data_IF_237113138645
#
_entry.id   IF_237113138645
#
_cell.length_a   1.000
_cell.length_b   1.000
_cell.length_c   1.000
_cell.angle_alpha   90.00
_cell.angle_beta   90.00
_cell.angle_gamma   90.00
#
_symmetry.space_group_name_H-M   'P 1'
#
loop_
_entity.id
_entity.type
_entity.pdbx_description
1 polymer ?
#
# COMPACT_ATOMS: atom_id res chain seq x y z
N UNK A 1 -13.84 18.57 28.98
CA UNK A 1 -13.80 19.82 29.67
C UNK A 1 -14.82 20.57 30.46
N UNK A 2 -15.53 21.08 29.49
CA UNK A 2 -17.01 21.56 30.00
C UNK A 2 -18.62 20.84 30.15
N UNK A 3 -18.31 19.44 29.63
CA UNK A 3 -19.38 18.36 29.80
C UNK A 3 -19.20 18.02 31.38
N UNK A 4 -17.81 17.73 31.79
CA UNK A 4 -17.97 17.14 33.28
C UNK A 4 -18.14 18.20 33.83
N UNK A 5 -17.86 19.68 33.91
CA UNK A 5 -17.83 20.80 34.69
C UNK A 5 -19.64 20.85 35.13
N UNK A 6 -19.97 20.72 33.42
CA UNK A 6 -21.78 21.23 34.21
C UNK A 6 -22.40 19.80 34.64
N UNK A 7 -21.74 18.31 34.68
CA UNK A 7 -22.48 17.13 35.14
C UNK A 7 -22.29 17.62 36.71
N UNK A 8 -20.69 18.04 37.06
CA UNK A 8 -20.54 18.24 38.63
C UNK A 8 -21.26 19.67 39.39
N UNK A 9 -21.65 20.28 38.18
CA UNK A 9 -22.51 21.20 39.23
C UNK A 9 -23.52 21.03 39.07
N UNK A 10 -24.49 20.19 38.11
CA UNK A 10 -25.64 19.44 38.10
C UNK A 10 -25.64 18.75 39.84
N UNK A 11 -24.87 17.96 40.33
CA UNK A 11 -24.95 17.12 41.20
C UNK A 11 -24.89 17.88 42.55
N UNK A 12 -23.60 18.98 43.05
CA UNK A 12 -23.44 19.68 43.84
C UNK A 12 -25.33 20.93 44.09
N UNK A 13 -26.08 21.23 42.61
CA UNK A 13 -26.78 21.95 43.13
C UNK A 13 -28.28 20.65 43.43
N UNK A 14 -28.42 19.44 43.07
CA UNK A 14 -28.96 18.56 42.81
C UNK A 14 -28.80 18.17 44.98
N UNK A 15 -28.00 18.36 45.65
CA UNK A 15 -27.63 17.89 46.93
C UNK A 15 -27.97 18.74 47.48
N UNK A 16 -27.86 20.39 46.93
CA UNK A 16 -28.67 21.31 47.82
C UNK A 16 -29.75 21.48 47.88
N UNK A 17 -30.66 21.30 46.97
CA UNK A 17 -32.07 21.00 46.71
C UNK A 17 -32.52 19.83 47.90
N UNK A 18 -32.15 18.78 47.99
CA UNK A 18 -32.26 17.41 48.99
C UNK A 18 -32.15 18.34 50.42
N UNK A 19 -30.98 18.95 50.79
CA UNK A 19 -30.76 19.57 52.17
C UNK A 19 -31.83 20.55 52.40
N UNK A 20 -32.12 21.79 51.45
CA UNK A 20 -33.22 22.59 51.98
C UNK A 20 -34.43 21.92 51.89
N UNK A 21 -34.55 20.88 51.42
CA UNK A 21 -36.21 20.08 51.15
C UNK A 21 -36.10 19.61 52.65
N UNK A 22 -34.87 19.01 53.25
CA UNK A 22 -35.11 18.03 54.60
C UNK A 22 -34.78 19.53 55.72
N UNK A 23 -34.68 20.46 55.32
CA UNK A 23 -34.87 21.47 56.55
C UNK A 23 -36.36 21.78 56.61
N UNK A 24 -36.83 22.70 55.62
CA UNK A 24 -38.49 22.65 55.01
C UNK A 24 -39.29 21.54 55.68
N UNK A 25 -38.84 20.21 55.71
CA UNK A 25 -39.41 18.90 56.50
C UNK A 25 -39.46 18.69 57.44
N UNK A 26 -38.17 19.45 58.28
CA UNK A 26 -37.88 19.00 59.65
C UNK A 26 -38.61 20.15 60.56
N UNK A 27 -38.69 21.78 59.62
CA UNK A 27 -39.83 22.69 60.23
C UNK A 27 -41.08 22.19 60.24
N UNK A 28 -41.76 21.02 59.88
CA UNK A 28 -42.85 21.04 59.60
C UNK A 28 -43.68 20.83 60.98
N UNK A 29 -44.68 21.78 61.29
CA UNK A 29 -45.55 21.44 62.54
C UNK A 29 -45.93 20.27 62.81
N UNK A 30 -44.90 19.24 63.80
CA UNK A 30 -46.18 18.95 64.74
C UNK A 30 -46.93 18.80 65.12
N UNK A 31 -48.03 18.16 65.39
CA UNK A 31 -49.46 18.56 66.43
C UNK A 31 -48.99 19.00 67.79
N UNK A 32 -47.84 19.32 68.40
CA UNK A 32 -47.86 20.11 69.25
C UNK A 32 -47.96 21.28 69.16
N UNK A 33 -47.67 22.07 68.00
CA UNK A 33 -47.35 23.48 67.55
C UNK A 33 -48.58 24.02 67.74
N UNK A 34 -49.59 23.67 67.10
CA UNK A 34 -50.87 24.08 66.73
C UNK A 34 -51.78 24.36 67.81
N UNK A 35 -51.71 23.17 69.21
CA UNK A 35 -51.44 22.87 70.61
C UNK A 35 -51.09 24.03 71.41
N UNK A 36 -49.77 24.72 71.06
CA UNK A 36 -49.62 25.71 71.53
C UNK A 36 -50.19 27.22 71.67
N UNK A 37 -50.98 26.96 70.61
CA UNK A 37 -52.10 28.28 70.30
C UNK A 37 -53.49 28.73 71.22
N UNK A 38 -53.73 27.13 71.52
CA UNK A 38 -54.90 27.14 71.98
C UNK A 38 -55.23 27.44 73.29
N UNK A 39 -53.58 27.57 74.24
CA UNK A 39 -54.01 27.87 75.94
C UNK A 39 -53.36 29.25 75.89
N UNK A 40 -54.12 30.02 75.84
CA UNK A 40 -53.40 31.95 75.95
C UNK A 40 -54.06 32.23 77.69
N UNK A 41 -53.01 32.65 78.59
CA UNK A 41 -53.00 32.71 80.04
C UNK A 41 -53.06 34.30 79.83
N UNK A 42 -52.69 35.32 79.28
CA UNK A 42 -52.34 36.71 78.94
C UNK A 42 -52.17 37.41 77.90
N UNK A 43 -52.07 38.51 77.72
CA UNK A 43 -51.90 39.38 76.53
C UNK A 43 -50.58 39.55 76.05
N UNK A 44 -49.62 39.08 77.06
CA UNK A 44 -48.20 39.58 76.70
C UNK A 44 -47.63 37.64 76.05
N UNK A 45 -48.42 36.78 76.58
CA UNK A 45 -48.42 35.51 75.99
C UNK A 45 -48.26 35.47 75.01
N UNK A 46 -50.02 35.99 74.08
CA UNK A 46 -50.11 35.85 73.12
C UNK A 46 -49.12 36.60 72.03
N UNK A 47 -49.04 37.97 72.65
CA UNK A 47 -48.04 38.97 71.71
C UNK A 47 -46.79 37.65 71.19
N UNK A 48 -46.00 36.98 72.39
CA UNK A 48 -44.96 36.52 71.99
C UNK A 48 -45.15 35.58 71.26
N UNK A 49 -46.28 34.42 71.50
CA UNK A 49 -46.55 32.96 70.67
C UNK A 49 -47.12 33.53 69.57
N UNK A 50 -47.42 34.70 68.93
CA UNK A 50 -47.87 34.98 67.65
C UNK A 50 -46.65 35.15 66.75
N UNK A 51 -45.67 36.19 67.46
CA UNK A 51 -44.57 36.38 67.33
C UNK A 51 -43.49 35.36 66.40
N UNK A 52 -43.53 34.09 67.71
CA UNK A 52 -42.95 32.76 67.46
C UNK A 52 -43.66 32.20 66.51
N UNK A 53 -45.05 32.10 65.74
CA UNK A 53 -46.00 31.42 64.49
C UNK A 53 -44.79 32.51 63.55
N UNK A 54 -45.29 33.85 63.39
CA UNK A 54 -44.51 34.62 61.83
C UNK A 54 -43.65 34.28 62.07
N UNK A 55 -42.56 34.01 62.79
CA UNK A 55 -41.17 33.62 62.62
C UNK A 55 -40.61 32.51 62.04
N UNK A 56 -41.66 31.54 63.11
CA UNK A 56 -41.02 30.18 62.15
C UNK A 56 -42.02 29.92 60.82
N UNK A 57 -42.93 30.72 60.48
CA UNK A 57 -43.66 30.73 59.07
C UNK A 57 -43.12 31.58 58.07
N UNK A 58 -42.49 32.26 57.80
CA UNK A 58 -41.66 32.95 57.28
C UNK A 58 -40.09 32.42 56.90
N UNK A 59 -39.67 31.91 58.51
CA UNK A 59 -38.83 30.75 58.11
C UNK A 59 -38.76 29.57 57.12
N UNK A 60 -40.00 29.19 57.28
CA UNK A 60 -40.61 28.06 56.43
C UNK A 60 -40.88 28.45 54.80
N UNK A 61 -41.41 29.71 54.55
CA UNK A 61 -41.44 30.08 53.70
C UNK A 61 -40.19 30.92 52.69
N UNK A 62 -39.45 31.68 53.58
CA UNK A 62 -38.04 31.79 52.95
C UNK A 62 -37.81 30.20 52.50
N UNK A 63 -37.35 29.67 53.13
CA UNK A 63 -36.94 27.77 53.20
C UNK A 63 -37.86 27.41 51.16
N UNK A 64 -38.93 27.58 51.33
CA UNK A 64 -39.91 27.03 50.47
C UNK A 64 -39.10 28.00 49.07
N UNK A 65 -39.16 29.22 49.46
CA UNK A 65 -38.72 29.90 48.15
C UNK A 65 -37.08 29.65 47.89
N UNK A 66 -36.12 29.63 48.75
CA UNK A 66 -34.51 29.33 48.69
C UNK A 66 -34.73 27.88 47.50
N UNK A 67 -35.05 27.19 48.27
CA UNK A 67 -35.34 25.32 47.59
C UNK A 67 -36.51 25.76 46.14
N UNK A 68 -37.05 26.55 45.79
CA UNK A 68 -37.57 26.95 44.45
C UNK A 68 -36.71 27.55 43.75
N UNK A 69 -35.74 28.56 43.98
CA UNK A 69 -34.86 28.88 43.45
C UNK A 69 -33.44 27.84 42.86
N UNK A 70 -33.44 27.25 43.99
CA UNK A 70 -32.05 26.35 43.51
C UNK A 70 -32.72 24.84 42.98
N UNK A 71 -33.90 24.62 42.78
CA UNK A 71 -34.53 23.60 41.92
C UNK A 71 -34.56 24.65 40.42
N UNK A 72 -34.87 25.22 39.91
CA UNK A 72 -34.86 26.16 39.18
C UNK A 72 -33.56 26.28 38.68
N UNK A 73 -32.28 26.89 39.33
CA UNK A 73 -30.93 26.31 38.89
C UNK A 73 -30.42 25.31 38.25
N UNK A 74 -30.72 24.06 39.14
CA UNK A 74 -30.57 22.30 38.87
C UNK A 74 -31.23 22.07 37.89
N UNK A 75 -32.26 22.11 37.61
CA UNK A 75 -33.02 21.89 36.32
C UNK A 75 -32.47 22.48 35.00
N UNK A 76 -31.94 24.16 35.05
CA UNK A 76 -31.07 24.43 33.78
C UNK A 76 -30.31 24.00 33.23
N UNK A 77 -28.93 23.15 34.47
CA UNK A 77 -27.99 22.85 34.69
C UNK A 77 -28.01 21.40 34.01
N UNK A 78 -28.76 21.03 34.64
CA UNK A 78 -29.84 19.36 33.85
C UNK A 78 -29.81 19.74 32.75
N UNK A 79 -30.69 20.87 32.03
CA UNK A 79 -31.11 20.51 30.67
C UNK A 79 -29.65 21.01 29.69
N UNK A 80 -28.51 21.83 30.51
CA UNK A 80 -27.28 22.52 29.87
C UNK A 80 -26.65 20.98 29.49
N UNK A 81 -26.70 20.24 31.13
CA UNK A 81 -25.75 18.82 30.56
C UNK A 81 -26.17 17.80 30.17
N UNK A 82 -27.89 17.92 29.80
CA UNK A 82 -28.39 17.17 28.07
C UNK A 82 -28.04 17.74 27.18
N UNK A 83 -28.00 18.50 26.81
CA UNK A 83 -27.51 19.28 25.24
C UNK A 83 -26.51 18.72 25.07
N UNK A 84 -25.44 19.34 26.56
CA UNK A 84 -24.07 18.96 25.62
C UNK A 84 -23.65 17.60 25.58
N UNK A 85 -24.32 16.26 26.23
CA UNK A 85 -24.59 14.86 26.00
C UNK A 85 -24.89 14.57 24.75
N UNK A 86 -25.87 14.83 24.56
CA UNK A 86 -26.62 14.88 22.91
C UNK A 86 -25.84 15.62 21.64
N UNK A 87 -25.01 16.68 22.20
CA UNK A 87 -24.11 17.07 20.94
C UNK A 87 -22.91 16.00 20.98
N UNK A 88 -22.34 15.76 22.40
CA UNK A 88 -20.94 14.81 22.22
C UNK A 88 -21.32 13.37 21.36
N UNK A 89 -22.71 12.87 21.35
CA UNK A 89 -23.31 11.58 21.29
C UNK A 89 -23.13 11.83 19.47
N UNK A 90 -23.65 13.15 18.98
CA UNK A 90 -23.82 13.19 17.62
C UNK A 90 -22.68 13.16 17.18
N UNK A 91 -21.37 13.71 17.84
CA UNK A 91 -20.02 13.82 17.16
C UNK A 91 -19.28 12.63 16.99
N UNK A 92 -19.47 11.49 18.14
CA UNK A 92 -19.62 10.16 18.11
C UNK A 92 -19.91 9.19 16.94
N UNK A 93 -21.31 9.49 16.83
CA UNK A 93 -22.23 9.45 15.28
C UNK A 93 -21.60 9.80 13.92
N UNK A 94 -21.19 10.64 13.94
CA UNK A 94 -20.44 11.25 12.99
C UNK A 94 -19.22 10.93 12.82
N UNK A 95 -17.98 10.39 13.79
CA UNK A 95 -17.30 10.12 13.77
C UNK A 95 -16.59 8.15 13.35
N UNK A 96 -18.15 7.92 14.12
CA UNK A 96 -18.15 6.48 13.68
C UNK A 96 -18.51 6.26 12.45
N UNK A 97 -19.46 6.85 11.96
CA UNK A 97 -20.41 6.83 10.02
C UNK A 97 -19.01 6.63 9.64
N UNK A 98 -18.29 7.72 9.69
CA UNK A 98 -16.81 8.56 8.93
C UNK A 98 -15.83 7.55 9.01
N UNK A 99 -15.70 6.22 9.89
CA UNK A 99 -14.16 5.73 10.13
C UNK A 99 -14.00 4.84 9.12
N UNK A 100 -15.15 3.70 8.33
CA UNK A 100 -14.86 2.80 7.24
C UNK A 100 -14.16 3.27 6.46
N UNK A 101 -14.99 4.86 6.02
CA UNK A 101 -14.20 5.42 4.69
C UNK A 101 -13.01 5.75 4.61
N UNK A 102 -12.50 5.50 5.64
CA UNK A 102 -10.85 6.38 5.89
C UNK A 102 -10.18 4.72 6.26
N UNK A 103 -10.73 3.91 7.06
CA UNK A 103 -9.80 2.62 6.74
C UNK A 103 -9.77 1.94 5.52
N UNK A 104 -10.91 2.21 4.43
CA UNK A 104 -10.64 1.91 3.05
C UNK A 104 -9.93 2.96 2.31
N UNK A 105 -9.83 3.93 2.50
CA UNK A 105 -9.06 4.88 2.13
C UNK A 105 -7.34 4.42 2.40
N UNK A 106 -7.01 4.69 3.96
CA UNK A 106 -5.78 4.06 3.92
C UNK A 106 -5.06 2.65 3.24
N UNK A 107 -6.20 2.05 3.44
CA UNK A 107 -6.17 0.40 2.56
C UNK A 107 -5.89 0.64 1.40
N UNK A 108 -6.68 1.41 0.45
CA UNK A 108 -5.98 1.56 -1.28
C UNK A 108 -4.95 2.76 -1.31
N UNK A 109 -4.54 3.32 -0.14
CA UNK A 109 -2.99 4.25 -0.52
C UNK A 109 -2.01 3.24 -0.16
N UNK A 110 -2.26 1.85 0.84
CA UNK A 110 -1.69 1.41 1.29
C UNK A 110 -1.25 0.42 -0.33
N UNK A 111 -2.22 -0.05 -0.62
CA UNK A 111 -2.10 -1.41 -1.71
C UNK A 111 -1.43 -0.14 -3.16
N UNK A 112 -1.99 0.98 -3.38
CA UNK A 112 -1.16 1.58 -3.99
C UNK A 112 0.29 2.23 -3.56
N UNK A 113 0.67 2.62 -2.71
CA UNK A 113 2.09 2.77 -2.19
C UNK A 113 3.16 1.21 -3.02
N UNK A 114 2.35 0.33 -2.53
CA UNK A 114 3.02 -1.28 -2.59
C UNK A 114 3.56 -1.36 -4.15
N UNK A 115 2.66 -1.13 -5.14
CA UNK A 115 2.58 -1.28 -6.55
C UNK A 115 3.65 -0.29 -6.52
N UNK A 116 3.95 1.11 -6.41
CA UNK A 116 4.94 2.11 -6.73
C UNK A 116 6.18 1.29 -6.24
N UNK A 117 6.39 1.12 -5.35
CA UNK A 117 7.79 0.31 -4.88
C UNK A 117 7.78 -1.37 -5.48
N UNK A 118 7.48 -1.84 -6.03
CA UNK A 118 7.65 -2.86 -7.28
C UNK A 118 8.00 -1.73 -8.59
N UNK A 119 7.36 -1.50 -9.29
CA UNK A 119 8.00 -0.60 -9.78
C UNK A 119 9.18 0.21 -10.01
N UNK A 120 9.22 0.78 -9.00
CA UNK A 120 10.67 1.49 -8.73
C UNK A 120 11.52 0.49 -8.02
N UNK A 121 11.81 -0.74 -7.73
CA UNK A 121 12.55 -1.64 -7.89
C UNK A 121 13.19 -2.47 -9.38
N UNK A 122 12.32 -1.88 -10.12
CA UNK A 122 12.21 -2.73 -11.50
C UNK A 122 12.97 -1.78 -12.41
N UNK A 123 12.76 -0.76 -12.19
CA UNK A 123 13.15 0.58 -12.71
C UNK A 123 14.87 0.83 -12.36
N UNK A 124 15.02 0.42 -10.88
CA UNK A 124 16.19 0.65 -10.93
C UNK A 124 17.54 -0.40 -10.77
N UNK A 125 16.66 -1.56 -11.46
CA UNK A 125 17.41 -3.06 -11.91
C UNK A 125 18.37 -2.51 -12.96
N UNK A 126 17.72 -1.48 -13.82
CA UNK A 126 18.42 -1.03 -15.07
C UNK A 126 19.34 0.82 -14.98
N UNK A 127 18.76 0.89 -14.03
CA UNK A 127 19.28 2.71 -13.80
C UNK A 127 20.38 2.86 -13.84
N UNK A 128 21.75 2.03 -14.04
CA UNK A 128 22.90 2.10 -14.25
C UNK A 128 23.18 1.87 -15.45
N UNK A 129 21.81 1.82 -16.73
CA UNK A 129 21.70 2.21 -18.32
C UNK A 129 22.86 0.73 -18.59
N UNK A 130 23.86 1.27 -19.43
CA UNK A 130 24.96 0.34 -20.30
C UNK A 130 25.86 -0.52 -19.23
N UNK A 131 25.51 0.19 -17.92
CA UNK A 131 26.52 -0.79 -16.77
C UNK A 131 25.48 -1.47 -16.19
N UNK A 132 24.09 -2.09 -16.86
CA UNK A 132 23.39 -2.84 -16.01
C UNK A 132 24.70 -4.56 -16.07
N UNK A 133 24.27 -5.37 -15.12
CA UNK A 133 25.17 -6.12 -15.18
C UNK A 133 23.99 -7.49 -15.99
N UNK A 134 25.03 -8.52 -16.67
CA UNK A 134 24.05 -9.80 -17.71
C UNK A 134 23.45 -10.46 -16.73
N UNK A 135 24.32 -10.90 -15.26
CA UNK A 135 24.11 -11.65 -14.39
C UNK A 135 23.13 -11.16 -13.03
N UNK A 136 21.96 -11.66 -12.87
CA UNK A 136 20.88 -11.23 -11.43
C UNK A 136 19.66 -11.74 -11.96
N UNK A 137 19.01 -11.70 -11.15
CA UNK A 137 17.35 -12.29 -11.28
C UNK A 137 16.54 -10.85 -12.39
N UNK A 138 15.95 -12.39 -13.25
CA UNK A 138 14.73 -11.27 -14.12
C UNK A 138 14.01 -10.60 -13.45
N UNK A 139 13.27 -9.04 -13.44
CA UNK A 139 12.26 -8.54 -12.68
C UNK A 139 11.21 -8.41 -13.57
N UNK A 140 11.21 -8.39 -14.53
CA UNK A 140 9.88 -9.42 -15.46
C UNK A 140 9.83 -10.53 -15.52
N UNK A 141 8.51 -11.51 -15.38
CA UNK A 141 7.71 -12.43 -15.62
C UNK A 141 7.50 -12.82 -17.10
N UNK A 142 7.59 -13.85 -17.57
CA UNK A 142 7.03 -14.50 -18.60
C UNK A 142 5.84 -14.09 -19.32
N UNK A 143 4.74 -13.94 -18.39
CA UNK A 143 3.38 -13.14 -18.47
C UNK A 143 3.66 -11.85 -19.04
N UNK A 144 4.45 -11.28 -18.20
CA UNK A 144 4.80 -9.79 -17.95
C UNK A 144 5.43 -9.62 -19.97
N UNK A 145 6.82 -10.42 -20.07
CA UNK A 145 7.08 -10.26 -21.17
C UNK A 145 6.15 -10.73 -22.73
N UNK A 146 5.40 -11.68 -22.54
CA UNK A 146 4.81 -12.00 -23.68
C UNK A 146 3.48 -11.31 -23.55
N UNK A 147 2.91 -10.84 -22.85
CA UNK A 147 1.41 -10.19 -22.55
C UNK A 147 2.05 -8.73 -23.75
N UNK A 148 3.27 -8.05 -22.95
CA UNK A 148 3.75 -7.20 -23.57
C UNK A 148 4.17 -6.96 -25.23
N UNK A 149 4.50 -8.08 -25.87
CA UNK A 149 5.09 -8.56 -27.16
C UNK A 149 3.35 -8.61 -28.08
N UNK A 150 2.30 -9.73 -27.20
CA UNK A 150 1.48 -9.58 -27.97
C UNK A 150 0.28 -8.22 -28.12
N UNK A 151 0.68 -7.07 -27.54
CA UNK A 151 -0.01 -5.94 -27.24
C UNK A 151 0.26 -4.78 -27.88
N UNK A 152 1.40 -5.00 -28.95
CA UNK A 152 2.38 -4.27 -29.93
C UNK A 152 1.84 -4.85 -31.18
N UNK A 153 0.87 -5.96 -31.44
CA UNK A 153 0.52 -6.21 -32.46
C UNK A 153 1.18 -6.84 -33.82
N UNK A 154 2.82 -6.80 -33.25
CA UNK A 154 3.56 -7.48 -34.07
C UNK A 154 3.37 -8.99 -34.50
N UNK A 155 3.69 -9.52 -36.01
CA UNK A 155 4.12 -10.97 -36.43
C UNK A 155 4.69 -11.55 -35.87
N UNK A 156 4.64 -12.53 -35.05
CA UNK A 156 6.17 -13.12 -34.89
C UNK A 156 5.64 -14.48 -35.35
N UNK A 157 7.36 -15.13 -36.19
CA UNK A 157 7.44 -16.60 -37.18
C UNK A 157 8.15 -16.71 -35.90
N UNK A 158 7.56 -17.83 -35.30
CA UNK A 158 8.17 -19.23 -34.46
C UNK A 158 7.91 -20.21 -34.42
N UNK A 159 9.01 -21.03 -33.86
CA UNK A 159 7.93 -22.73 -33.88
C UNK A 159 7.51 -22.70 -32.85
N UNK A 160 7.36 -21.82 -31.48
CA UNK A 160 6.53 -22.19 -30.42
C UNK A 160 5.76 -20.86 -30.49
N UNK A 161 4.84 -20.88 -29.14
CA UNK A 161 4.29 -19.63 -28.75
C UNK A 161 4.66 -18.72 -28.26
N UNK A 162 4.65 -17.44 -28.51
CA UNK A 162 5.46 -16.01 -27.80
C UNK A 162 5.42 -16.42 -26.03
N UNK A 163 4.39 -16.92 -25.51
CA UNK A 163 4.11 -17.55 -23.96
C UNK A 163 5.60 -18.40 -23.66
N UNK A 164 5.53 -19.53 -24.47
CA UNK A 164 6.02 -20.38 -24.26
C UNK A 164 7.97 -19.70 -24.23
N UNK A 165 7.75 -19.02 -25.63
CA UNK A 165 9.60 -18.58 -25.98
C UNK A 165 9.60 -17.73 -24.48
N UNK A 166 8.66 -16.51 -24.03
CA UNK A 166 9.08 -15.73 -22.72
C UNK A 166 9.61 -16.57 -21.79
N UNK A 167 8.96 -17.73 -21.81
CA UNK A 167 9.08 -19.01 -20.53
C UNK A 167 10.36 -19.96 -20.37
N UNK A 168 11.03 -19.63 -21.68
CA UNK A 168 12.18 -20.61 -21.89
C UNK A 168 12.92 -19.57 -21.53
N UNK A 169 12.96 -18.10 -21.86
CA UNK A 169 14.32 -16.67 -21.78
C UNK A 169 14.05 -17.12 -19.50
N UNK A 170 13.11 -16.39 -19.61
CA UNK A 170 13.10 -16.91 -17.69
C UNK A 170 13.63 -17.95 -17.42
N UNK A 171 12.88 -19.27 -17.82
CA UNK A 171 13.60 -20.34 -17.23
C UNK A 171 15.27 -20.57 -17.22
N UNK A 172 15.32 -20.83 -18.38
CA UNK A 172 16.55 -20.40 -18.94
C UNK A 172 17.93 -19.67 -18.51
N UNK A 173 17.56 -18.70 -18.41
CA UNK A 173 17.99 -17.51 -17.94
C UNK A 173 18.76 -18.16 -16.38
N UNK A 174 17.28 -18.16 -15.41
CA UNK A 174 17.18 -18.02 -14.35
C UNK A 174 17.94 -19.45 -13.61
N UNK A 175 18.35 -20.59 -14.37
CA UNK A 175 18.78 -21.93 -14.09
C UNK A 175 20.37 -21.22 -14.33
N UNK A 176 20.83 -20.47 -15.09
CA UNK A 176 22.09 -20.06 -15.63
C UNK A 176 22.45 -18.62 -14.43
N UNK A 177 21.67 -18.07 -13.68
CA UNK A 177 21.57 -17.10 -12.92
C UNK A 177 22.10 -15.27 -13.95
N UNK A 178 21.72 -15.81 -15.03
CA UNK A 178 21.28 -14.71 -16.62
C UNK A 178 19.99 -13.94 -16.21
N UNK A 179 20.08 -12.88 -16.54
CA UNK A 179 18.70 -11.99 -16.73
C UNK A 179 17.98 -12.30 -18.22
N UNK A 180 17.19 -13.24 -18.17
CA UNK A 180 16.40 -13.70 -19.27
C UNK A 180 15.78 -12.95 -19.85
N UNK A 181 14.87 -12.24 -18.90
CA UNK A 181 14.11 -11.04 -19.05
C UNK A 181 14.85 -9.84 -20.08
N UNK A 182 16.28 -9.78 -20.10
CA UNK A 182 16.78 -8.69 -20.73
C UNK A 182 17.21 -9.62 -21.81
N UNK A 183 17.40 -10.90 -21.71
CA UNK A 183 17.74 -11.90 -22.95
C UNK A 183 16.73 -11.80 -24.17
N UNK A 184 15.48 -12.12 -23.74
CA UNK A 184 14.42 -12.10 -24.24
C UNK A 184 14.29 -10.36 -24.77
N UNK A 185 14.67 -9.01 -24.52
CA UNK A 185 14.65 -8.13 -24.97
C UNK A 185 16.05 -8.11 -26.50
N UNK A 186 17.33 -8.61 -25.94
CA UNK A 186 18.33 -8.58 -27.19
C UNK A 186 18.14 -9.45 -28.01
N UNK A 187 16.54 -10.30 -27.80
CA UNK A 187 16.08 -11.06 -29.12
C UNK A 187 15.27 -10.94 -30.39
N UNK A 188 14.25 -9.22 -29.64
CA UNK A 188 13.12 -8.59 -30.42
C UNK A 188 14.32 -7.64 -30.94
N UNK A 189 15.69 -7.39 -30.71
CA UNK A 189 16.23 -6.90 -31.43
C UNK A 189 17.37 -7.51 -32.82
N UNK A 190 17.73 -8.58 -32.40
CA UNK A 190 18.40 -9.52 -33.01
C UNK A 190 17.38 -10.10 -34.50
N UNK A 191 16.26 -10.52 -33.95
CA UNK A 191 15.07 -11.21 -34.90
C UNK A 191 14.74 -10.11 -35.79
N UNK A 192 14.45 -8.99 -35.58
CA UNK A 192 14.03 -7.38 -36.26
C UNK A 192 12.50 -7.86 -35.52
N UNK A 193 12.07 -8.13 -34.02
CA UNK A 193 11.06 -8.58 -33.63
C UNK A 193 10.23 -9.64 -33.78
N UNK A 194 10.93 -10.70 -33.64
CA UNK A 194 10.74 -11.88 -34.04
C UNK A 194 10.09 -12.62 -35.59
N UNK A 195 10.75 -11.36 -36.77
CA UNK A 195 9.97 -11.50 -37.73
C UNK A 195 11.11 -12.10 -38.66
N UNK A 196 12.57 -12.10 -38.48
CA UNK A 196 13.16 -12.39 -39.13
C UNK A 196 13.09 -11.83 -40.52
N UNK A 197 13.76 -10.84 -41.13
CA UNK A 197 13.74 -10.05 -42.34
C UNK A 197 14.32 -10.62 -43.55
N UNK A 198 13.59 -11.15 -44.54
CA UNK A 198 13.52 -11.72 -45.55
C UNK A 198 15.06 -11.57 -46.10
N UNK A 199 15.78 -12.37 -46.38
CA UNK A 199 17.50 -12.66 -47.04
C UNK A 199 18.34 -12.46 -45.93
N UNK A 200 18.06 -12.49 -44.28
CA UNK A 200 18.75 -12.82 -43.19
C UNK A 200 19.17 -14.43 -43.40
N UNK A 201 20.54 -14.24 -42.46
CA UNK A 201 21.56 -15.32 -42.21
C UNK A 201 20.96 -15.97 -41.26
N UNK A 202 19.70 -15.97 -40.55
CA UNK A 202 19.20 -16.76 -40.02
C UNK A 202 17.50 -16.56 -40.17
N UNK A 203 17.02 -17.73 -40.50
CA UNK A 203 15.21 -18.24 -40.65
C UNK A 203 14.93 -18.77 -39.24
N UNK A 204 13.57 -18.18 -39.24
CA UNK A 204 12.56 -18.52 -38.09
C UNK A 204 12.70 -19.71 -37.72
N UNK A 205 13.12 -20.86 -38.68
CA UNK A 205 12.85 -22.07 -38.36
C UNK A 205 14.68 -22.73 -37.41
N UNK A 206 15.49 -21.79 -38.02
CA UNK A 206 16.93 -22.18 -36.90
C UNK A 206 16.92 -22.13 -35.62
N UNK A 207 15.83 -21.06 -34.96
CA UNK A 207 15.69 -21.38 -33.89
C UNK A 207 16.39 -20.23 -32.91
N UNK A 208 17.56 -19.81 -33.85
CA UNK A 208 18.61 -19.00 -33.16
C UNK A 208 17.89 -17.32 -33.12
N UNK A 209 17.75 -17.03 -32.01
CA UNK A 209 16.91 -15.61 -31.56
C UNK A 209 18.23 -14.55 -31.23
N UNK A 210 19.54 -14.77 -31.52
CA UNK A 210 20.42 -14.39 -31.27
C UNK A 210 21.49 -13.89 -31.66
N UNK A 211 21.55 -13.96 -33.50
CA UNK A 211 22.12 -14.15 -34.21
C UNK A 211 23.68 -14.80 -33.95
N UNK A 212 23.98 -16.02 -33.09
CA UNK A 212 24.77 -16.71 -32.94
C UNK A 212 25.44 -17.30 -34.63
N UNK A 213 26.74 -17.11 -34.84
CA UNK A 213 27.45 -18.02 -35.65
C UNK A 213 27.23 -17.21 -37.07
N UNK A 214 26.57 -15.69 -36.87
CA UNK A 214 26.17 -15.04 -37.82
C UNK A 214 27.48 -13.98 -38.24
N UNK A 215 27.74 -13.65 -39.43
CA UNK A 215 28.73 -13.06 -39.50
C UNK A 215 28.99 -11.96 -40.89
N UNK A 216 29.65 -11.37 -41.52
CA UNK A 216 29.24 -10.60 -42.91
C UNK A 216 29.72 -11.21 -44.13
N UNK A 217 30.93 -12.15 -43.81
CA UNK A 217 31.22 -13.31 -44.64
C UNK A 217 30.63 -14.69 -44.55
N UNK A 218 29.86 -14.54 -43.79
CA UNK A 218 29.01 -16.26 -43.47
C UNK A 218 28.02 -16.20 -44.15
N UNK A 219 27.81 -17.42 -44.33
CA UNK A 219 26.64 -18.00 -45.79
C UNK A 219 25.06 -17.70 -44.67
N UNK A 220 25.36 -18.63 -43.80
CA UNK A 220 24.60 -18.57 -42.29
C UNK A 220 25.25 -18.54 -41.37
N UNK A 221 24.04 -18.03 -40.15
CA UNK A 221 24.08 -18.15 -38.44
C UNK A 221 24.24 -19.91 -38.37
N UNK A 222 23.97 -20.14 -36.81
CA UNK A 222 23.82 -21.40 -36.22
C UNK A 222 22.64 -21.83 -36.01
N UNK A 223 21.83 -23.28 -36.17
CA UNK A 223 20.72 -23.64 -36.04
C UNK A 223 20.78 -24.66 -34.73
N UNK A 224 19.31 -24.11 -34.03
CA UNK A 224 19.07 -25.57 -33.08
C UNK A 224 17.70 -26.18 -33.24
N UNK A 225 17.81 -27.33 -32.32
CA UNK A 225 17.03 -28.15 -32.90
C UNK A 225 15.60 -28.18 -32.23
N UNK A 226 15.08 -27.07 -31.73
CA UNK A 226 13.71 -26.56 -31.18
C UNK A 226 14.47 -25.10 -30.77
N UNK A 227 13.15 -24.42 -29.87
CA UNK A 227 13.01 -23.06 -29.59
C UNK A 227 13.82 -22.79 -27.88
N UNK A 228 13.65 -24.16 -27.42
CA UNK A 228 14.55 -24.00 -26.04
C UNK A 228 15.57 -24.15 -25.81
N UNK A 229 16.39 -24.93 -26.69
CA UNK A 229 17.51 -24.94 -26.94
C UNK A 229 18.59 -23.54 -27.55
N UNK A 230 17.65 -23.27 -28.52
CA UNK A 230 18.28 -21.81 -28.93
C UNK A 230 18.55 -20.86 -27.72
N UNK A 231 17.28 -20.99 -27.01
CA UNK A 231 17.50 -19.48 -25.78
C UNK A 231 18.27 -19.79 -24.86
N UNK A 232 18.58 -21.11 -24.66
CA UNK A 232 19.91 -21.78 -23.77
C UNK A 232 21.06 -21.72 -24.38
N UNK A 233 21.02 -21.70 -25.39
CA UNK A 233 22.63 -21.25 -26.37
C UNK A 233 22.81 -19.88 -25.81
N UNK A 234 21.79 -19.06 -26.11
CA UNK A 234 22.55 -17.42 -26.04
C UNK A 234 22.53 -17.05 -24.54
N UNK A 235 21.57 -17.90 -23.70
CA UNK A 235 21.85 -17.29 -22.57
C UNK A 235 22.86 -18.32 -21.95
N UNK A 236 23.79 -19.05 -21.82
CA UNK A 236 24.58 -20.12 -21.39
C UNK A 236 25.67 -18.72 -22.37
N UNK A 237 25.66 -18.53 -23.84
CA UNK A 237 26.65 -17.34 -24.34
C UNK A 237 27.02 -16.24 -23.43
N UNK A 238 26.07 -15.45 -22.85
CA UNK A 238 25.89 -14.49 -22.18
C UNK A 238 26.50 -15.04 -20.74
N UNK A 239 26.70 -15.98 -20.27
CA UNK A 239 26.81 -16.74 -19.06
C UNK A 239 28.30 -16.44 -18.89
N UNK A 240 28.69 -16.88 -20.02
CA UNK A 240 30.56 -17.62 -19.60
C UNK A 240 30.98 -15.75 -20.45
N UNK A 241 30.18 -14.98 -21.06
CA UNK A 241 30.82 -13.58 -21.04
C UNK A 241 30.98 -13.08 -19.92
N UNK A 242 30.08 -13.12 -18.99
CA UNK A 242 29.91 -12.24 -18.11
C UNK A 242 30.73 -13.14 -16.49
N UNK A 243 30.83 -14.75 -16.49
CA UNK A 243 31.46 -14.98 -15.27
C UNK A 243 32.87 -15.41 -15.66
N UNK A 244 33.91 -15.23 -14.99
CA UNK A 244 35.41 -15.59 -15.19
C UNK A 244 35.55 -17.04 -14.64
N UNK A 245 34.84 -17.56 -13.88
CA UNK A 245 34.80 -18.92 -13.50
C UNK A 245 33.98 -20.03 -13.91
N UNK A 246 33.60 -19.61 -14.58
CA UNK A 246 32.43 -20.44 -15.58
C UNK A 246 33.12 -21.94 -15.84
N UNK A 247 32.69 -22.75 -15.45
CA UNK A 247 32.97 -24.41 -16.15
C UNK A 247 31.30 -24.76 -16.67
N UNK A 248 31.43 -25.71 -17.82
CA UNK A 248 30.15 -26.38 -18.17
C UNK A 248 29.61 -27.16 -16.99
N UNK A 249 30.36 -27.98 -15.95
CA UNK A 249 29.62 -28.51 -15.18
C UNK A 249 28.95 -27.79 -14.27
N UNK A 250 29.09 -26.02 -14.05
CA UNK A 250 27.84 -25.26 -13.38
C UNK A 250 26.90 -25.10 -14.07
N UNK A 251 26.74 -25.14 -15.37
CA UNK A 251 25.53 -25.15 -16.46
C UNK A 251 24.67 -26.37 -15.75
N UNK A 252 23.46 -25.91 -15.21
CA UNK A 252 22.38 -26.38 -15.48
C UNK A 252 20.92 -25.83 -15.94
N UNK A 253 20.46 -26.37 -17.14
CA UNK A 253 20.93 -27.35 -17.89
C UNK A 253 21.82 -27.33 -18.69
N UNK A 254 23.00 -28.63 -19.15
CA UNK A 254 24.10 -29.06 -19.91
C UNK A 254 24.21 -27.98 -20.85
N UNK A 255 25.69 -27.57 -21.12
CA UNK A 255 25.93 -26.73 -22.17
C UNK A 255 26.14 -26.87 -23.79
N UNK A 256 24.99 -26.40 -24.26
CA UNK A 256 24.78 -26.39 -25.57
C UNK A 256 25.90 -26.56 -26.57
N UNK A 257 27.36 -26.05 -26.10
CA UNK A 257 28.25 -25.84 -26.81
C UNK A 257 29.43 -26.57 -26.22
N UNK A 258 29.60 -27.33 -26.32
CA UNK A 258 31.13 -28.18 -24.89
C UNK A 258 32.23 -27.37 -24.81
N UNK A 259 32.83 -26.16 -25.63
CA UNK A 259 33.67 -25.50 -25.66
C UNK A 259 33.34 -23.84 -25.02
N UNK A 260 32.15 -23.62 -24.51
CA UNK A 260 32.08 -22.59 -23.47
C UNK A 260 32.57 -21.84 -22.95
N UNK A 261 32.98 -23.03 -21.62
CA UNK A 261 34.23 -23.06 -20.61
C UNK A 261 35.72 -22.39 -21.24
N UNK A 262 35.89 -22.56 -22.70
CA UNK A 262 37.51 -22.07 -22.93
C UNK A 262 36.85 -21.09 -24.16
N UNK A 263 35.92 -20.57 -23.65
CA UNK A 263 35.56 -19.16 -24.73
C UNK A 263 36.63 -18.27 -24.55
N UNK A 264 37.17 -17.13 -25.36
CA UNK A 264 38.16 -16.61 -25.35
C UNK A 264 37.91 -15.13 -24.44
N UNK A 265 36.30 -14.63 -24.82
CA UNK A 265 35.92 -13.84 -24.00
C UNK A 265 35.24 -14.13 -22.61
N UNK A 266 35.92 -15.39 -21.90
CA UNK A 266 35.00 -15.55 -20.77
C UNK A 266 35.30 -14.41 -19.60
N UNK A 267 34.35 -14.27 -18.93
CA UNK A 267 34.30 -13.43 -18.11
C UNK A 267 34.52 -11.82 -18.31
N UNK A 268 34.76 -10.76 -19.72
CA UNK A 268 35.35 -10.47 -20.29
C UNK A 268 34.62 -9.19 -20.49
N UNK A 269 32.81 -9.38 -20.48
CA UNK A 269 31.66 -8.88 -20.40
C UNK A 269 30.84 -9.13 -19.83
N UNK A 270 30.70 -8.10 -18.47
CA UNK A 270 30.07 -8.60 -17.32
C UNK A 270 28.91 -7.84 -17.10
N UNK A 271 28.64 -6.92 -18.52
CA UNK A 271 27.40 -5.69 -18.45
C UNK A 271 26.84 -5.79 -19.98
N UNK A 272 26.23 -5.50 -20.45
CA UNK A 272 24.85 -5.32 -21.55
C UNK A 272 25.53 -4.18 -22.40
N UNK A 273 26.15 -3.41 -21.52
CA UNK A 273 26.52 -2.40 -22.28
C UNK A 273 28.02 -2.86 -23.34
N UNK A 274 29.07 -3.59 -22.59
CA UNK A 274 29.65 -4.24 -22.74
C UNK A 274 29.67 -5.62 -23.79
N UNK A 275 28.49 -6.05 -24.48
CA UNK A 275 28.18 -6.17 -25.86
C UNK A 275 28.19 -5.65 -26.86
N UNK A 276 28.39 -4.16 -27.04
CA UNK A 276 28.55 -3.47 -28.01
C UNK A 276 29.97 -3.51 -28.32
N UNK A 277 30.04 -3.94 -29.45
CA UNK A 277 31.34 -3.95 -30.57
C UNK A 277 31.56 -5.77 -30.00
N UNK A 278 31.04 -6.38 -29.12
CA UNK A 278 31.63 -7.65 -29.01
C UNK A 278 30.84 -8.72 -29.53
N UNK A 279 29.45 -8.38 -29.05
CA UNK A 279 28.06 -9.34 -29.43
C UNK A 279 28.01 -9.11 -30.99
N UNK A 280 27.94 -7.31 -31.16
CA UNK A 280 27.53 -7.14 -32.60
C UNK A 280 28.45 -5.85 -32.80
N UNK A 281 28.78 -5.43 -34.08
CA UNK A 281 29.88 -4.50 -34.45
C UNK A 281 29.01 -2.98 -34.27
N UNK A 282 27.77 -2.99 -34.22
CA UNK A 282 26.73 -1.46 -33.69
C UNK A 282 27.19 -1.01 -32.99
N UNK A 283 28.09 0.34 -32.73
CA UNK A 283 27.71 1.14 -31.41
C UNK A 283 27.27 1.39 -30.36
N UNK A 284 25.63 1.35 -31.03
CA UNK A 284 24.64 1.74 -30.08
C UNK A 284 23.69 0.01 -29.49
N UNK A 285 24.35 -0.75 -29.79
CA UNK A 285 23.99 -2.36 -29.69
C UNK A 285 23.25 -2.64 -28.23
N UNK A 286 24.09 -2.12 -26.86
CA UNK A 286 23.95 -2.35 -26.05
C UNK A 286 22.71 -1.74 -25.11
N UNK A 287 22.87 -0.29 -25.94
CA UNK A 287 21.67 1.00 -25.59
C UNK A 287 20.51 0.64 -26.62
N UNK A 288 20.27 -0.14 -27.23
CA UNK A 288 19.06 -0.44 -28.10
C UNK A 288 18.58 -1.49 -27.39
N UNK A 289 19.11 -2.78 -26.34
CA UNK A 289 18.53 -3.53 -25.99
C UNK A 289 18.05 -3.33 -24.60
N UNK A 290 19.03 -2.20 -24.06
CA UNK A 290 18.20 -1.78 -23.01
C UNK A 290 16.93 -0.70 -23.19
N UNK A 291 16.71 -0.32 -24.38
CA UNK A 291 15.82 0.66 -24.56
C UNK A 291 14.65 0.02 -24.86
N UNK A 292 14.65 -1.24 -25.50
CA UNK A 292 13.49 -2.28 -25.89
C UNK A 292 13.65 -2.67 -24.51
N UNK A 293 14.19 -3.16 -23.11
CA UNK A 293 13.75 -3.82 -22.43
C UNK A 293 12.91 -2.49 -21.15
N UNK A 294 13.10 -1.20 -21.52
CA UNK A 294 12.20 -0.30 -20.74
C UNK A 294 11.19 0.25 -21.23
N UNK A 295 11.06 -0.28 -22.63
CA UNK A 295 9.70 0.05 -23.30
C UNK A 295 8.72 -1.16 -23.01
N UNK A 296 9.24 -2.03 -22.36
CA UNK A 296 8.76 -3.31 -22.11
C UNK A 296 8.03 -2.82 -20.33
N UNK A 297 9.25 -2.41 -19.81
CA UNK A 297 8.65 -1.67 -17.94
C UNK A 297 7.64 -0.41 -18.17
N UNK A 298 8.06 0.61 -19.07
CA UNK A 298 7.09 1.46 -19.22
C UNK A 298 5.63 1.08 -19.92
N UNK A 299 5.77 -0.29 -20.59
CA UNK A 299 4.28 0.10 -21.26
C UNK A 299 3.28 -0.86 -19.99
N UNK A 300 4.06 -1.70 -18.98
CA UNK A 300 3.41 -2.39 -17.88
C UNK A 300 3.42 -1.33 -16.55
N UNK A 301 4.25 -0.18 -16.52
CA UNK A 301 4.17 1.17 -15.22
C UNK A 301 3.00 1.90 -15.64
N UNK A 302 2.45 2.05 -16.88
CA UNK A 302 1.26 3.47 -17.70
C UNK A 302 0.35 2.67 -17.30
N UNK A 303 0.52 1.27 -17.09
CA UNK A 303 -1.05 0.48 -17.32
C UNK A 303 -1.53 -0.14 -16.14
N UNK A 304 -0.38 0.22 -15.28
CA UNK A 304 -0.78 -0.42 -14.06
C UNK A 304 -1.47 0.65 -12.93
N UNK A 305 -1.78 1.53 -13.54
CA UNK A 305 -3.29 2.45 -12.97
C UNK A 305 -2.18 2.85 -11.59
N UNK A 306 -1.05 3.38 -11.92
CA UNK A 306 -0.49 4.04 -10.73
C UNK A 306 -1.11 5.17 -10.33
#
# INVERSE_FOLDING_TARGET
MRAAEAAARYETARRRVGELAAVAYRGGADQSQLMMVLDIESLGDYAYRRELVERVGERQRNAVRTAQRERATATALADEARAERNRLVGVVDALTRALPDRETAVTTAQVALARVEVWRERWEAIAGGTATTIMGRPALTPDELATWFTATRRRARLTVSISELARYYVEEGSAVGVRGDIAFAQSILETGSLWFPDGGQVLPTDNNFAGMGACDSCASGDDFPDARTGVRAQVQQLRVYADPSLTNAMLNPPAVNPRLDAHFLKGRVPTWGGLTHTWATASTYGDRILAIYGEILAWHTDRARL
#
